data_IF_304970609491
#
_entry.id   IF_304970609491
#
_cell.length_a   1.000
_cell.length_b   1.000
_cell.length_c   1.000
_cell.angle_alpha   90.00
_cell.angle_beta   90.00
_cell.angle_gamma   90.00
#
_symmetry.space_group_name_H-M   'P 1'
#
loop_
_entity.id
_entity.type
_entity.pdbx_description
1 polymer ?
#
# COMPACT_ATOMS: atom_id res chain seq x y z
N UNK A 1 -24.46 -9.40 18.33
CA UNK A 1 -24.77 -7.86 17.56
C UNK A 1 -26.29 -7.76 17.72
N UNK A 2 -27.36 -6.66 18.34
CA UNK A 2 -28.22 -6.54 18.59
C UNK A 2 -28.96 -6.03 16.99
N UNK A 3 -30.17 -6.76 16.85
CA UNK A 3 -30.88 -5.88 15.45
C UNK A 3 -31.21 -4.52 15.28
N UNK A 4 -30.82 -4.00 16.37
CA UNK A 4 -30.80 -2.07 16.16
C UNK A 4 -29.89 -1.78 15.79
N UNK A 5 -28.36 -2.23 15.80
CA UNK A 5 -27.14 -1.80 15.15
C UNK A 5 -27.47 -2.48 13.67
N UNK A 6 -27.80 -3.27 12.85
CA UNK A 6 -27.84 -3.59 11.66
C UNK A 6 -28.78 -2.74 11.26
N UNK A 7 -30.33 -2.02 11.56
CA UNK A 7 -31.21 -0.65 11.48
C UNK A 7 -30.65 0.51 11.63
N UNK A 8 -29.52 1.00 12.31
CA UNK A 8 -28.99 2.19 12.39
C UNK A 8 -28.27 2.15 11.45
N UNK A 9 -27.32 1.03 11.21
CA UNK A 9 -26.16 0.73 9.93
C UNK A 9 -26.86 1.32 8.70
N UNK A 10 -28.24 0.65 8.69
CA UNK A 10 -28.63 1.03 7.03
C UNK A 10 -29.12 2.26 6.33
N UNK A 11 -29.28 3.48 7.59
CA UNK A 11 -29.42 4.77 7.52
C UNK A 11 -28.16 5.69 7.49
N UNK A 12 -27.31 5.78 8.65
CA UNK A 12 -26.45 6.17 9.09
C UNK A 12 -25.37 6.47 7.74
N UNK A 13 -24.73 5.11 7.14
CA UNK A 13 -24.17 4.69 5.72
C UNK A 13 -24.36 5.86 4.78
N UNK A 14 -25.56 5.72 4.46
CA UNK A 14 -26.38 6.44 3.51
C UNK A 14 -25.96 7.89 3.69
N UNK A 15 -26.76 8.02 5.19
CA UNK A 15 -26.58 9.50 5.29
C UNK A 15 -25.32 10.16 5.64
N UNK A 16 -23.76 9.30 6.32
CA UNK A 16 -22.77 9.56 5.79
C UNK A 16 -22.47 9.99 4.83
N UNK A 17 -22.42 9.14 3.99
CA UNK A 17 -21.77 9.01 2.25
C UNK A 17 -22.42 9.84 1.58
N UNK A 18 -23.90 10.76 2.12
CA UNK A 18 -24.75 11.70 1.35
C UNK A 18 -24.20 13.08 1.71
N UNK A 19 -23.61 13.07 3.36
CA UNK A 19 -23.30 14.06 3.55
C UNK A 19 -21.86 14.28 3.41
N UNK A 20 -20.79 13.30 2.61
CA UNK A 20 -19.53 13.52 2.70
C UNK A 20 -19.64 14.24 1.14
N UNK A 21 -20.62 13.65 0.46
CA UNK A 21 -20.96 14.25 -1.05
C UNK A 21 -21.16 15.85 -0.57
N UNK A 22 -22.35 15.74 0.24
CA UNK A 22 -23.10 17.45 0.40
C UNK A 22 -21.39 18.76 0.91
N UNK A 23 -20.36 17.70 1.15
CA UNK A 23 -19.58 18.74 2.29
C UNK A 23 -18.32 18.80 0.93
N UNK A 24 -18.25 17.99 0.12
CA UNK A 24 -17.59 18.40 -0.94
C UNK A 24 -17.92 19.57 -1.74
N UNK A 25 -18.24 20.48 -1.48
CA UNK A 25 -17.72 22.06 -1.99
C UNK A 25 -16.70 22.17 -2.77
N UNK A 26 -16.65 22.24 -4.15
CA UNK A 26 -15.40 22.68 -5.16
C UNK A 26 -15.07 24.15 -4.28
N UNK A 27 -14.18 23.95 -3.97
CA UNK A 27 -13.27 25.32 -3.58
C UNK A 27 -13.09 26.50 -4.67
N UNK A 28 -14.19 27.26 -5.19
CA UNK A 28 -13.91 27.94 -6.79
C UNK A 28 -12.74 29.13 -6.30
N UNK A 29 -12.27 29.31 -7.21
CA UNK A 29 -11.29 30.17 -7.16
C UNK A 29 -12.05 31.12 -7.61
N UNK A 30 -11.85 32.18 -6.59
CA UNK A 30 -12.16 33.97 -6.69
C UNK A 30 -12.20 34.46 -8.25
N UNK A 31 -12.30 34.59 -9.25
CA UNK A 31 -12.08 35.48 -10.07
C UNK A 31 -11.66 36.72 -10.01
N UNK A 32 -10.20 36.68 -9.87
CA UNK A 32 -9.48 38.13 -10.13
C UNK A 32 -10.09 39.02 -10.76
N UNK A 33 -10.19 40.09 -10.47
CA UNK A 33 -10.91 41.10 -11.33
C UNK A 33 -10.09 41.40 -12.94
N UNK A 34 -10.64 41.81 -14.25
CA UNK A 34 -9.86 41.53 -15.25
C UNK A 34 -8.49 42.87 -15.11
N UNK A 35 -7.52 42.09 -14.83
CA UNK A 35 -6.09 42.93 -15.29
C UNK A 35 -6.26 43.68 -16.45
N UNK A 36 -6.28 45.02 -16.54
CA UNK A 36 -6.28 46.04 -17.49
C UNK A 36 -5.32 45.15 -18.75
N UNK A 37 -4.89 44.74 -20.00
CA UNK A 37 -3.75 43.99 -21.05
C UNK A 37 -3.15 45.15 -21.08
N UNK A 38 -2.61 45.54 -20.26
CA UNK A 38 -1.48 46.65 -21.07
C UNK A 38 -0.70 45.99 -22.06
N UNK A 39 -0.84 45.96 -22.98
CA UNK A 39 0.42 44.69 -24.04
C UNK A 39 1.32 45.67 -23.94
N UNK A 40 2.83 44.75 -23.53
CA UNK A 40 4.01 45.22 -23.70
C UNK A 40 4.00 44.55 -24.82
N UNK A 41 3.33 45.28 -26.33
CA UNK A 41 3.94 44.97 -27.26
C UNK A 41 5.29 45.34 -27.79
N UNK A 42 6.06 45.13 -26.82
CA UNK A 42 7.78 45.21 -27.49
C UNK A 42 8.29 43.68 -27.89
N UNK A 43 7.89 43.51 -29.28
CA UNK A 43 8.39 42.50 -30.07
C UNK A 43 9.63 41.96 -29.50
N UNK A 44 9.64 40.22 -28.50
CA UNK A 44 10.61 40.12 -27.66
C UNK A 44 11.32 39.49 -28.98
N UNK A 45 12.66 40.45 -29.51
CA UNK A 45 13.20 39.46 -30.68
C UNK A 45 13.46 37.96 -30.43
N UNK A 46 14.21 37.50 -31.50
CA UNK A 46 14.79 35.94 -31.55
C UNK A 46 15.34 35.88 -30.27
N UNK A 47 16.46 36.86 -30.02
CA UNK A 47 17.26 37.00 -28.92
C UNK A 47 16.59 36.46 -27.40
N UNK A 48 15.50 37.36 -27.03
CA UNK A 48 14.58 37.55 -25.90
C UNK A 48 14.46 36.07 -25.87
N UNK A 49 13.47 35.58 -27.06
CA UNK A 49 13.11 34.16 -26.91
C UNK A 49 14.41 32.93 -27.02
N UNK A 50 15.45 33.23 -27.50
CA UNK A 50 16.83 32.39 -26.56
C UNK A 50 16.85 32.06 -25.57
N UNK A 51 17.17 33.71 -24.71
CA UNK A 51 16.75 33.75 -23.51
C UNK A 51 15.83 33.00 -22.13
N UNK A 52 14.84 33.66 -23.04
CA UNK A 52 13.82 32.31 -22.14
C UNK A 52 13.85 31.03 -22.46
N UNK A 53 14.61 30.96 -23.58
CA UNK A 53 14.34 28.79 -23.64
C UNK A 53 15.47 28.57 -22.73
N UNK A 54 16.67 29.24 -22.70
CA UNK A 54 17.67 29.01 -22.21
C UNK A 54 16.91 29.22 -20.37
N UNK A 55 16.16 29.46 -20.12
CA UNK A 55 15.52 29.46 -18.68
C UNK A 55 16.28 30.46 -18.04
N UNK A 56 16.79 31.61 -18.63
CA UNK A 56 17.31 33.28 -17.98
C UNK A 56 16.62 33.96 -16.84
N UNK A 57 16.53 34.46 -15.82
CA UNK A 57 15.90 34.73 -14.88
C UNK A 57 15.71 36.28 -15.52
N UNK A 58 14.21 36.47 -15.95
CA UNK A 58 13.91 38.11 -16.42
C UNK A 58 13.70 38.74 -14.94
N UNK A 59 13.68 39.67 -14.89
CA UNK A 59 13.37 41.33 -13.78
C UNK A 59 11.77 40.81 -13.40
N UNK A 60 11.62 40.81 -11.93
CA UNK A 60 10.27 40.81 -11.32
C UNK A 60 10.27 41.68 -10.06
N UNK A 61 9.36 42.02 -9.43
CA UNK A 61 9.19 42.03 -8.25
C UNK A 61 9.00 41.30 -6.84
N UNK A 62 8.43 40.42 -7.50
CA UNK A 62 8.26 39.25 -6.45
C UNK A 62 9.27 38.45 -6.03
N UNK A 63 9.53 37.72 -4.96
CA UNK A 63 10.42 37.38 -4.17
C UNK A 63 10.44 36.13 -4.23
N UNK A 64 9.27 35.36 -4.19
CA UNK A 64 9.26 33.90 -4.05
C UNK A 64 10.16 33.04 -5.38
N UNK A 65 10.62 31.77 -4.97
CA UNK A 65 11.66 31.19 -5.72
C UNK A 65 11.02 31.21 -7.05
N UNK A 66 12.00 31.28 -8.42
CA UNK A 66 11.95 31.22 -9.71
C UNK A 66 10.61 31.73 -10.10
N UNK A 67 10.11 33.08 -9.44
CA UNK A 67 9.64 33.53 -10.33
C UNK A 67 9.42 34.96 -11.36
N UNK A 68 11.41 35.22 -11.49
CA UNK A 68 11.61 35.60 -12.61
C UNK A 68 11.99 34.30 -13.79
N UNK A 69 11.65 33.18 -13.88
CA UNK A 69 11.94 32.09 -15.01
C UNK A 69 10.74 32.15 -15.88
N UNK A 70 10.27 32.20 -16.89
CA UNK A 70 9.13 31.59 -17.69
C UNK A 70 9.31 30.49 -17.73
N UNK A 71 10.60 29.76 -18.66
CA UNK A 71 10.29 28.57 -19.18
C UNK A 71 11.56 27.60 -17.99
N UNK A 72 10.97 26.25 -17.35
CA UNK A 72 12.46 25.79 -17.00
C UNK A 72 13.03 24.50 -17.72
N UNK A 73 13.64 24.78 -18.04
CA UNK A 73 14.79 23.71 -18.56
C UNK A 73 14.66 22.44 -18.26
N UNK A 74 15.11 22.13 -16.73
CA UNK A 74 15.10 21.13 -16.40
C UNK A 74 13.70 20.34 -16.56
N UNK A 75 12.49 21.10 -16.36
CA UNK A 75 11.16 20.74 -17.22
C UNK A 75 11.13 19.80 -18.05
N UNK A 76 11.37 20.25 -18.73
CA UNK A 76 11.49 19.50 -20.53
C UNK A 76 12.35 18.24 -20.40
N UNK A 77 13.34 18.53 -19.65
CA UNK A 77 13.92 17.08 -19.24
C UNK A 77 12.83 16.31 -18.62
N UNK A 78 12.12 16.56 -16.96
CA UNK A 78 11.20 15.81 -16.61
C UNK A 78 10.59 15.30 -17.42
N UNK A 79 9.84 16.05 -18.66
CA UNK A 79 8.48 16.06 -19.61
C UNK A 79 8.63 14.58 -20.41
N UNK A 80 10.13 14.83 -20.56
CA UNK A 80 10.43 13.68 -21.35
C UNK A 80 10.68 12.46 -20.80
N UNK A 81 11.42 12.30 -19.55
CA UNK A 81 11.72 11.11 -18.63
C UNK A 81 10.19 11.01 -17.99
N UNK A 82 9.39 11.27 -17.75
CA UNK A 82 7.77 10.91 -17.46
C UNK A 82 6.98 10.47 -18.36
N UNK A 83 7.09 10.83 -19.93
CA UNK A 83 5.91 10.30 -20.83
C UNK A 83 7.24 9.51 -22.38
N UNK A 84 7.90 9.93 -22.30
CA UNK A 84 8.30 8.78 -22.92
C UNK A 84 9.01 7.45 -22.67
N UNK A 85 9.79 7.62 -21.24
CA UNK A 85 10.04 6.24 -20.81
C UNK A 85 9.49 6.29 -19.05
N UNK A 86 9.29 7.18 -18.26
CA UNK A 86 8.86 6.21 -17.26
C UNK A 86 6.91 5.68 -17.37
N UNK A 87 6.23 6.11 -17.83
CA UNK A 87 4.74 6.11 -18.21
C UNK A 87 5.06 5.14 -18.82
N UNK A 88 5.72 4.79 -20.33
CA UNK A 88 5.33 3.44 -21.21
C UNK A 88 6.53 2.14 -20.11
N UNK A 89 7.66 1.99 -19.21
CA UNK A 89 8.00 1.08 -19.04
C UNK A 89 7.16 1.35 -17.63
N UNK A 90 6.44 1.94 -17.30
CA UNK A 90 5.03 1.56 -15.71
C UNK A 90 4.39 0.57 -16.60
N UNK A 91 3.58 1.10 -17.84
CA UNK A 91 2.63 -0.09 -18.29
C UNK A 91 3.25 -1.46 -18.80
N UNK A 92 4.35 -1.15 -19.30
CA UNK A 92 5.01 -2.26 -19.39
C UNK A 92 5.27 -3.46 -17.76
N UNK A 93 5.43 -2.63 -17.28
CA UNK A 93 5.28 -3.63 -15.67
C UNK A 93 4.20 -4.17 -15.47
N UNK A 94 3.43 -3.44 -15.13
CA UNK A 94 2.03 -3.29 -14.81
C UNK A 94 1.41 -4.82 -15.62
N UNK A 95 1.68 -4.42 -17.11
CA UNK A 95 1.10 -6.05 -17.37
C UNK A 95 2.08 -7.23 -17.91
N UNK A 96 3.14 -6.84 -17.43
CA UNK A 96 4.32 -7.83 -17.02
C UNK A 96 3.90 -8.84 -16.24
N UNK A 97 4.10 -8.09 -14.72
CA UNK A 97 3.68 -8.91 -13.72
C UNK A 97 2.46 -9.44 -13.34
N UNK A 98 1.12 -8.98 -14.12
CA UNK A 98 -0.04 -9.51 -14.27
C UNK A 98 0.42 -10.59 -15.08
N UNK A 99 1.01 -10.93 -16.21
CA UNK A 99 1.33 -11.92 -16.83
C UNK A 99 1.87 -12.96 -16.14
N UNK A 100 2.71 -12.24 -15.52
CA UNK A 100 3.95 -13.27 -14.63
C UNK A 100 3.02 -14.07 -13.81
N UNK A 101 2.10 -13.36 -13.22
CA UNK A 101 1.29 -14.20 -12.00
C UNK A 101 -0.03 -15.13 -12.46
N UNK A 102 -0.27 -14.70 -13.68
CA UNK A 102 -1.19 -15.60 -14.39
C UNK A 102 -0.28 -17.16 -15.22
N UNK A 103 1.08 -16.68 -15.91
CA UNK A 103 1.97 -17.28 -16.25
C UNK A 103 2.50 -18.65 -15.08
N UNK A 104 2.42 -17.94 -14.15
CA UNK A 104 2.66 -18.60 -12.28
C UNK A 104 1.53 -19.58 -12.34
N UNK A 105 0.35 -19.29 -12.05
CA UNK A 105 -0.94 -20.06 -11.72
C UNK A 105 -0.79 -21.19 -13.22
N UNK A 106 -0.83 -20.84 -14.33
CA UNK A 106 -0.94 -22.13 -15.45
C UNK A 106 0.10 -22.72 -15.43
N UNK A 107 1.47 -22.49 -15.20
CA UNK A 107 2.54 -23.46 -15.47
C UNK A 107 2.81 -23.88 -13.65
N UNK A 108 2.82 -23.31 -12.83
CA UNK A 108 3.50 -23.59 -11.50
C UNK A 108 1.93 -23.98 -10.66
N UNK A 109 1.04 -23.20 -10.73
CA UNK A 109 -0.18 -23.73 -9.79
C UNK A 109 0.34 -23.28 -8.63
N UNK A 110 -0.96 -23.54 -7.43
CA UNK A 110 -1.03 -22.87 -6.28
C UNK A 110 -0.32 -23.87 -5.70
N UNK A 111 0.60 -23.59 -4.49
CA UNK A 111 0.92 -24.62 -3.19
C UNK A 111 0.15 -25.35 -1.98
N UNK A 112 -0.17 -26.37 -2.91
CA UNK A 112 -1.06 -27.10 -2.20
C UNK A 112 -1.04 -27.94 -0.54
N UNK A 113 -1.74 -28.18 0.52
CA UNK A 113 -1.45 -28.65 1.73
C UNK A 113 -0.57 -30.30 1.30
N UNK A 114 0.22 -30.66 2.22
CA UNK A 114 0.52 -32.19 1.70
C UNK A 114 -0.27 -33.44 2.47
N UNK A 115 -0.74 -32.30 3.61
CA UNK A 115 -2.14 -33.27 4.41
C UNK A 115 -3.18 -32.93 4.32
N UNK A 116 -4.38 -33.78 4.59
CA UNK A 116 -6.03 -33.38 4.58
C UNK A 116 -5.35 -32.03 6.24
N UNK A 117 -6.73 -31.49 5.66
CA UNK A 117 -6.76 -30.24 7.09
C UNK A 117 -7.76 -30.93 7.84
N UNK A 118 -7.32 -31.05 9.36
CA UNK A 118 -7.87 -31.17 10.62
C UNK A 118 -9.29 -30.84 10.94
N UNK A 119 -9.46 -29.54 10.36
CA UNK A 119 -11.02 -28.97 10.56
C UNK A 119 -10.82 -28.16 12.31
N UNK A 120 -9.61 -28.46 12.70
CA UNK A 120 -9.13 -27.69 14.03
C UNK A 120 -8.86 -26.13 13.29
N UNK A 121 -9.51 -25.25 14.09
CA UNK A 121 -8.56 -23.77 13.70
C UNK A 121 -7.77 -23.06 14.97
N UNK A 122 -6.99 -22.44 14.21
CA UNK A 122 -6.02 -21.40 15.41
C UNK A 122 -6.03 -20.01 15.04
N UNK A 123 -6.51 -19.01 16.04
CA UNK A 123 -6.59 -17.78 15.38
C UNK A 123 -4.92 -17.31 15.26
N UNK A 124 -4.83 -17.03 14.46
CA UNK A 124 -3.58 -15.96 13.63
C UNK A 124 -3.15 -14.60 13.78
N UNK A 125 -4.48 -14.07 13.14
CA UNK A 125 -4.47 -12.71 13.27
C UNK A 125 -5.83 -12.16 14.33
N UNK A 126 -5.83 -10.96 15.22
CA UNK A 126 -6.59 -10.45 15.41
C UNK A 126 -7.95 -9.69 14.56
N UNK A 127 -9.11 -9.11 15.50
CA UNK A 127 -9.73 -8.25 14.82
C UNK A 127 -9.16 -7.05 14.39
N UNK A 128 -8.28 -6.79 15.09
CA UNK A 128 -7.85 -5.26 14.48
C UNK A 128 -6.70 -5.29 13.66
N UNK A 129 -6.06 -6.65 13.87
CA UNK A 129 -5.31 -6.82 12.53
C UNK A 129 -5.72 -6.79 11.17
N UNK A 130 -7.30 -7.65 11.26
CA UNK A 130 -7.70 -7.76 10.15
C UNK A 130 -8.06 -6.40 9.51
N UNK A 131 -8.90 -5.58 10.84
CA UNK A 131 -9.25 -4.27 10.35
C UNK A 131 -8.26 -3.26 9.68
N UNK A 132 -7.00 -3.25 10.40
CA UNK A 132 -6.16 -2.39 9.53
C UNK A 132 -5.60 -3.20 8.08
N UNK A 133 -5.44 -3.79 7.98
CA UNK A 133 -5.29 -4.89 6.63
C UNK A 133 -5.96 -4.20 5.51
N UNK A 134 -7.63 -4.70 5.84
CA UNK A 134 -8.20 -4.44 5.05
C UNK A 134 -8.67 -2.57 4.54
N UNK A 135 -8.65 -2.15 5.94
CA UNK A 135 -8.38 -0.54 5.61
C UNK A 135 -7.50 0.01 4.90
N UNK A 136 -6.05 -0.45 5.16
CA UNK A 136 -5.48 -0.52 4.11
C UNK A 136 -5.46 -1.05 2.55
N UNK A 137 -5.47 -1.75 2.38
CA UNK A 137 -6.02 -2.62 1.09
C UNK A 137 -6.93 -2.09 0.18
N UNK A 138 -8.14 -1.42 1.18
CA UNK A 138 -8.47 -0.49 -0.13
C UNK A 138 -8.28 1.12 -0.27
N UNK A 139 -7.32 1.41 0.84
CA UNK A 139 -7.17 2.69 0.88
C UNK A 139 -5.70 3.20 -0.18
N UNK A 140 -5.37 1.64 -0.06
CA UNK A 140 -3.83 1.49 -1.70
C UNK A 140 -4.45 0.95 -2.82
N UNK A 141 -5.78 -0.04 -3.06
CA UNK A 141 -6.46 0.19 -4.50
C UNK A 141 -7.07 1.56 -4.79
N UNK A 142 -7.73 2.44 -3.86
CA UNK A 142 -8.14 3.46 -4.03
C UNK A 142 -6.76 4.88 -4.84
N UNK A 143 -6.13 4.28 -4.01
CA UNK A 143 -4.95 4.96 -4.80
C UNK A 143 -4.42 4.85 -5.88
N UNK A 144 -4.48 3.44 -5.77
CA UNK A 144 -3.55 2.62 -7.04
C UNK A 144 -4.53 2.89 -8.02
N UNK A 145 -5.80 2.83 -8.16
CA UNK A 145 -6.60 3.12 -9.41
C UNK A 145 -6.89 4.14 -9.73
N UNK A 146 -7.05 5.67 -8.72
CA UNK A 146 -6.48 6.59 -8.43
C UNK A 146 -5.71 7.23 -9.70
N UNK A 147 -4.46 6.62 -9.53
CA UNK A 147 -3.07 7.08 -9.63
C UNK A 147 -2.82 6.59 -10.94
N UNK A 148 -3.29 5.28 -11.29
CA UNK A 148 -3.42 4.76 -12.53
C UNK A 148 -4.27 5.77 -13.58
N UNK A 149 -5.19 6.10 -13.26
CA UNK A 149 -6.30 7.20 -13.87
C UNK A 149 -5.77 8.62 -14.49
N UNK A 150 -4.93 8.80 -13.43
CA UNK A 150 -4.11 10.10 -14.04
C UNK A 150 -3.35 10.31 -14.76
N UNK A 151 -2.00 8.67 -14.79
CA UNK A 151 -1.14 8.57 -15.36
C UNK A 151 -1.93 8.43 -17.06
N UNK A 152 -2.06 7.18 -17.30
CA UNK A 152 -3.08 6.55 -18.38
C UNK A 152 -4.44 6.56 -18.14
N UNK A 153 -5.61 6.98 -17.93
CA UNK A 153 -6.92 7.41 -18.52
C UNK A 153 -6.75 7.85 -19.67
N UNK A 154 -6.04 9.02 -19.74
CA UNK A 154 -5.86 9.63 -21.20
C UNK A 154 -6.04 9.07 -22.44
N UNK A 155 -5.05 7.94 -22.05
CA UNK A 155 -4.98 6.88 -22.90
C UNK A 155 -6.04 5.55 -23.37
N UNK A 156 -6.15 4.87 -22.11
CA UNK A 156 -7.07 3.79 -21.90
C UNK A 156 -8.69 4.28 -21.86
N UNK A 157 -8.89 5.23 -21.18
CA UNK A 157 -10.71 5.71 -21.13
C UNK A 157 -10.75 6.47 -21.86
N UNK A 158 -9.82 7.68 -21.83
CA UNK A 158 -10.77 9.08 -22.39
C UNK A 158 -10.97 8.40 -24.13
N UNK A 159 -10.54 7.62 -24.93
CA UNK A 159 -11.62 7.50 -26.14
C UNK A 159 -12.67 6.75 -26.24
N UNK A 160 -12.98 6.12 -24.97
CA UNK A 160 -14.60 5.84 -24.83
C UNK A 160 -15.30 6.55 -23.94
N UNK A 161 -14.72 7.63 -23.23
CA UNK A 161 -15.39 8.32 -22.95
C UNK A 161 -15.68 9.71 -22.63
N UNK A 162 -17.30 9.97 -23.06
CA UNK A 162 -17.36 11.96 -23.93
C UNK A 162 -16.45 12.60 -23.02
N UNK A 163 -16.34 13.76 -23.93
CA UNK A 163 -15.72 14.54 -23.58
C UNK A 163 -16.10 15.73 -22.37
N UNK A 164 -17.59 15.98 -22.38
CA UNK A 164 -18.39 16.20 -21.14
C UNK A 164 -18.06 15.77 -19.84
N UNK A 165 -18.00 14.64 -19.55
CA UNK A 165 -17.48 13.42 -19.03
C UNK A 165 -16.59 13.69 -18.10
N UNK A 166 -15.38 13.52 -19.28
CA UNK A 166 -14.08 13.06 -18.89
C UNK A 166 -13.47 14.62 -17.84
N UNK A 167 -13.98 15.24 -17.89
CA UNK A 167 -13.50 16.25 -17.11
C UNK A 167 -14.22 16.17 -15.39
N UNK A 168 -14.74 15.62 -15.00
CA UNK A 168 -15.75 15.00 -14.11
C UNK A 168 -14.65 13.81 -13.68
N UNK A 169 -14.65 13.01 -13.94
CA UNK A 169 -13.33 11.46 -13.93
C UNK A 169 -12.38 11.71 -13.66
N UNK A 170 -11.73 12.58 -14.36
CA UNK A 170 -10.46 13.30 -13.66
C UNK A 170 -10.11 14.01 -12.32
N UNK A 171 -11.68 14.71 -12.59
CA UNK A 171 -11.53 15.50 -11.23
C UNK A 171 -11.77 14.59 -10.09
N UNK A 172 -12.72 13.45 -10.09
CA UNK A 172 -12.71 12.31 -9.03
C UNK A 172 -11.57 11.83 -9.08
N UNK A 173 -11.24 11.52 -9.76
CA UNK A 173 -9.40 10.77 -9.42
C UNK A 173 -8.59 11.56 -8.49
N UNK A 174 -8.52 12.61 -8.93
CA UNK A 174 -7.51 13.69 -8.45
C UNK A 174 -7.89 14.13 -6.92
N UNK A 175 -9.27 14.12 -6.73
CA UNK A 175 -9.61 14.37 -5.55
C UNK A 175 -9.53 12.99 -4.20
N UNK A 176 -10.18 11.86 -4.45
CA UNK A 176 -9.71 10.81 -4.05
C UNK A 176 -8.52 10.42 -3.98
N UNK A 177 -7.71 10.59 -5.29
CA UNK A 177 -5.88 10.76 -4.54
C UNK A 177 -5.53 11.19 -3.56
N UNK A 178 -5.79 12.74 -4.10
CA UNK A 178 -5.30 13.94 -2.78
C UNK A 178 -5.29 14.01 -1.24
N UNK A 179 -7.31 13.31 -1.02
CA UNK A 179 -7.51 13.51 0.21
C UNK A 179 -7.29 11.59 0.75
N UNK A 180 -7.44 10.50 -0.12
CA UNK A 180 -6.99 8.85 0.69
C UNK A 180 -5.62 9.27 0.83
N UNK A 181 -4.78 9.87 0.12
CA UNK A 181 -3.20 9.92 0.40
C UNK A 181 -2.57 10.26 1.59
N UNK A 182 -3.03 10.97 2.20
CA UNK A 182 -2.70 11.18 4.53
C UNK A 182 -3.33 10.35 4.76
N UNK A 183 -4.09 9.63 4.70
CA UNK A 183 -4.81 8.23 5.06
C UNK A 183 -4.07 7.15 5.53
N UNK A 184 -3.80 7.09 3.92
CA UNK A 184 -2.60 5.87 3.92
C UNK A 184 -1.51 6.04 4.08
N UNK A 185 -0.86 7.21 4.26
CA UNK A 185 0.20 7.37 5.34
C UNK A 185 0.03 7.34 6.87
N UNK A 186 -0.98 7.35 7.32
CA UNK A 186 -1.27 7.04 8.74
C UNK A 186 -1.27 5.69 9.10
N UNK A 187 -2.54 4.86 7.91
CA UNK A 187 -2.85 3.05 8.29
C UNK A 187 -1.27 2.79 8.19
N UNK A 188 -0.04 3.51 7.33
CA UNK A 188 1.39 2.91 7.39
C UNK A 188 1.52 2.76 8.46
N UNK A 189 1.78 4.12 9.03
CA UNK A 189 2.40 4.13 10.17
C UNK A 189 1.92 3.07 11.22
N UNK A 190 0.41 3.12 11.42
CA UNK A 190 0.31 1.56 11.80
C UNK A 190 0.35 0.45 11.82
N UNK A 191 0.54 0.41 10.91
CA UNK A 191 1.06 -1.07 10.13
C UNK A 191 2.62 -1.24 10.42
N UNK A 192 3.40 0.01 10.16
CA UNK A 192 4.58 -0.57 10.76
C UNK A 192 4.98 -0.38 11.99
N UNK A 193 4.47 0.00 13.14
CA UNK A 193 4.36 -0.25 14.73
C UNK A 193 3.61 -1.46 15.10
N UNK A 194 2.70 -1.68 14.64
CA UNK A 194 1.81 -2.84 15.18
C UNK A 194 2.80 -4.63 14.71
N UNK A 195 3.43 -4.65 13.20
CA UNK A 195 3.76 -5.99 12.81
C UNK A 195 5.52 -5.71 12.48
N UNK A 196 5.79 -4.66 12.94
CA UNK A 196 7.35 -4.44 12.41
C UNK A 196 8.22 -5.71 13.54
N UNK A 197 7.73 -6.02 14.55
CA UNK A 197 8.80 -7.31 15.12
C UNK A 197 8.51 -8.80 14.70
N UNK A 198 7.41 -8.66 14.25
CA UNK A 198 6.93 -10.01 13.78
C UNK A 198 8.10 -9.85 12.23
N UNK A 199 8.23 -8.68 11.60
CA UNK A 199 8.99 -8.73 10.35
C UNK A 199 10.59 -8.70 10.47
N UNK A 200 10.94 -8.97 11.09
CA UNK A 200 12.30 -8.56 11.14
C UNK A 200 12.86 -9.82 10.66
N UNK A 201 13.84 -9.53 9.18
CA UNK A 201 14.25 -10.91 8.48
C UNK A 201 15.58 -11.24 9.41
N UNK A 202 15.31 -12.80 9.35
CA UNK A 202 16.50 -13.63 10.01
C UNK A 202 16.99 -14.81 9.09
N UNK A 203 17.84 -15.46 9.55
CA UNK A 203 18.29 -16.63 8.85
C UNK A 203 17.86 -17.82 8.38
N UNK A 204 16.85 -17.76 8.67
CA UNK A 204 15.00 -18.92 8.33
C UNK A 204 14.28 -18.34 7.22
N UNK A 205 14.31 -17.12 7.44
CA UNK A 205 13.58 -16.41 5.68
C UNK A 205 14.63 -16.61 4.66
N UNK A 206 16.19 -16.52 4.87
CA UNK A 206 16.76 -16.64 3.77
C UNK A 206 16.99 -17.97 3.18
N UNK A 207 17.02 -19.15 4.33
CA UNK A 207 16.85 -20.60 3.74
C UNK A 207 15.46 -20.64 2.80
N UNK A 208 14.55 -19.74 3.16
CA UNK A 208 13.00 -19.46 2.88
C UNK A 208 12.95 -19.39 1.45
N UNK A 209 13.82 -18.26 1.14
CA UNK A 209 14.23 -17.50 -0.28
C UNK A 209 15.16 -18.36 -1.22
N UNK A 210 16.39 -19.23 -0.47
CA UNK A 210 17.00 -20.30 -1.54
C UNK A 210 16.16 -21.91 -2.06
N UNK A 211 14.98 -21.58 -1.34
CA UNK A 211 14.18 -23.19 -1.66
C UNK A 211 12.86 -22.13 -2.35
N UNK A 212 12.77 -21.14 -2.71
CA UNK A 212 11.81 -20.38 -3.47
C UNK A 212 10.17 -20.56 -2.34
N UNK A 213 10.48 -20.55 -1.75
CA UNK A 213 9.10 -20.41 -0.75
C UNK A 213 8.48 -21.68 -1.01
N UNK A 214 9.01 -22.77 -1.41
CA UNK A 214 8.79 -24.39 -1.58
C UNK A 214 7.48 -24.24 -2.91
N UNK A 215 7.75 -22.84 -3.93
CA UNK A 215 6.53 -23.04 -4.97
C UNK A 215 7.33 -23.63 -6.31
N UNK A 216 8.55 -23.64 -6.35
CA UNK A 216 8.74 -23.39 -7.88
C UNK A 216 9.95 -24.53 -7.60
N UNK A 217 10.09 -25.04 -8.93
CA UNK A 217 11.54 -26.01 -9.26
C UNK A 217 11.79 -27.07 -8.37
N UNK A 218 13.19 -27.49 -8.35
CA UNK A 218 13.48 -28.95 -6.73
C UNK A 218 12.51 -28.80 -5.95
N UNK A 219 11.94 -27.59 -5.20
CA UNK A 219 11.79 -27.25 -3.96
C UNK A 219 10.13 -27.50 -3.89
N UNK A 220 9.65 -27.68 -5.08
CA UNK A 220 8.03 -27.05 -5.34
C UNK A 220 7.47 -28.56 -4.27
N UNK A 221 6.65 -28.19 -3.87
CA UNK A 221 5.61 -28.68 -3.01
C UNK A 221 6.48 -29.18 -1.87
N UNK A 222 7.72 -28.47 -1.28
CA UNK A 222 7.83 -28.63 0.20
C UNK A 222 7.54 -27.07 0.47
N UNK A 223 7.36 -27.29 2.16
CA UNK A 223 7.06 -26.24 2.97
C UNK A 223 8.13 -25.26 3.75
N UNK A 224 8.90 -24.77 3.22
CA UNK A 224 10.42 -24.30 3.58
C UNK A 224 9.91 -23.74 5.63
N UNK A 225 10.46 -24.09 6.72
CA UNK A 225 10.23 -23.55 7.67
C UNK A 225 10.02 -22.25 7.90
N UNK A 226 8.83 -21.46 9.10
CA UNK A 226 9.09 -19.99 8.44
C UNK A 226 8.35 -20.04 10.47
N UNK A 227 8.81 -19.13 10.96
CA UNK A 227 8.21 -18.35 12.22
C UNK A 227 6.54 -17.62 11.64
N UNK A 228 5.69 -16.86 12.83
CA UNK A 228 4.87 -16.04 12.32
C UNK A 228 4.70 -15.60 10.87
N UNK A 229 5.69 -14.92 10.67
CA UNK A 229 5.83 -14.38 9.34
C UNK A 229 6.80 -14.74 8.49
N UNK A 230 6.62 -15.61 7.48
CA UNK A 230 7.29 -16.32 6.54
C UNK A 230 8.25 -15.14 5.73
N UNK A 231 9.52 -15.76 4.72
CA UNK A 231 10.09 -14.65 4.35
C UNK A 231 9.41 -13.69 2.85
N UNK A 232 8.65 -14.43 2.35
CA UNK A 232 7.81 -13.29 1.34
C UNK A 232 6.74 -12.31 1.61
N UNK A 233 5.81 -12.48 2.93
CA UNK A 233 5.51 -12.05 3.89
C UNK A 233 6.35 -10.72 4.96
N UNK A 234 6.89 -11.14 4.96
CA UNK A 234 8.26 -10.08 5.47
C UNK A 234 9.06 -9.26 4.40
N UNK A 235 8.97 -9.74 3.10
CA UNK A 235 9.46 -8.69 1.69
C UNK A 235 8.40 -7.89 1.44
N UNK A 236 7.31 -8.36 1.63
CA UNK A 236 6.34 -7.53 1.27
C UNK A 236 5.67 -6.82 2.17
N UNK A 237 6.65 -6.84 3.54
CA UNK A 237 5.80 -5.50 4.69
C UNK A 237 6.74 -4.66 4.66
N UNK A 238 8.52 -5.09 4.37
CA UNK A 238 9.40 -4.38 4.34
C UNK A 238 9.30 -3.35 2.76
N UNK A 239 8.63 -3.91 1.37
CA UNK A 239 8.52 -3.54 0.46
C UNK A 239 7.24 -2.40 0.58
N UNK A 240 6.00 -2.63 1.08
CA UNK A 240 5.32 -1.94 1.77
C UNK A 240 5.71 -0.50 2.39
N UNK A 241 6.71 -0.64 3.52
CA UNK A 241 6.93 -0.23 4.55
C UNK A 241 7.97 1.47 3.62
N UNK A 242 8.67 0.55 3.01
CA UNK A 242 9.72 2.03 2.41
C UNK A 242 9.19 2.05 1.17
N UNK A 243 8.68 1.51 -0.14
CA UNK A 243 8.01 2.44 -0.76
C UNK A 243 6.85 3.16 -0.93
N UNK A 244 5.87 2.22 0.18
CA UNK A 244 4.76 3.42 0.96
C UNK A 244 5.15 4.95 1.50
N UNK A 245 6.63 4.75 2.40
CA UNK A 245 6.48 5.52 3.12
C UNK A 245 7.10 7.03 2.01
N UNK A 246 7.96 6.56 0.97
CA UNK A 246 8.51 7.00 -0.17
C UNK A 246 7.45 7.49 -0.98
N UNK A 247 6.15 7.18 -1.29
CA UNK A 247 5.17 7.18 -1.94
C UNK A 247 4.01 8.46 -1.44
N UNK A 248 4.63 8.10 -0.23
CA UNK A 248 3.17 9.13 0.76
C UNK A 248 4.01 10.24 0.83
N UNK A 249 5.70 10.56 2.02
CA UNK A 249 6.09 11.48 1.44
C UNK A 249 6.38 12.43 0.30
N UNK A 250 6.55 11.86 -0.98
CA UNK A 250 6.51 12.21 -2.00
C UNK A 250 5.21 13.04 -2.42
N UNK A 251 4.27 12.66 -2.05
CA UNK A 251 2.72 12.70 -2.12
C UNK A 251 2.83 13.96 -1.66
N UNK A 252 2.84 14.03 -0.25
CA UNK A 252 3.13 15.43 0.83
C UNK A 252 3.48 16.45 -0.11
N UNK A 253 4.74 16.59 -0.54
CA UNK A 253 5.28 17.34 -1.41
C UNK A 253 4.51 17.74 -2.41
N UNK A 254 3.75 16.96 -3.84
CA UNK A 254 2.90 17.59 -4.39
C UNK A 254 1.65 18.16 -4.16
N UNK A 255 1.05 17.48 -2.70
CA UNK A 255 -0.04 18.18 -2.48
C UNK A 255 -0.18 19.39 -2.15
N UNK A 256 0.84 19.60 -0.97
CA UNK A 256 0.98 21.12 -0.48
C UNK A 256 2.08 21.75 -0.59
N UNK A 257 2.12 22.78 -1.62
CA UNK A 257 3.21 23.83 -2.06
C UNK A 257 3.54 24.88 -0.72
N UNK A 258 3.65 24.37 0.09
CA UNK A 258 3.90 24.99 1.72
C UNK A 258 4.90 25.01 1.80
N UNK A 259 6.12 24.04 1.75
CA UNK A 259 7.41 23.91 2.22
C UNK A 259 8.51 24.51 1.38
N UNK A 260 8.21 25.85 0.52
CA UNK A 260 9.27 26.91 -0.15
C UNK A 260 10.16 26.06 -1.00
N UNK A 261 9.21 24.88 -1.41
CA UNK A 261 9.70 24.12 -2.74
C UNK A 261 9.48 24.76 -4.04
N UNK A 262 10.77 24.73 -4.71
CA UNK A 262 10.74 24.47 -6.34
C UNK A 262 10.16 24.04 -7.31
N UNK A 263 9.77 24.51 -8.56
CA UNK A 263 9.39 23.75 -9.53
C UNK A 263 10.46 22.39 -9.68
N UNK A 264 11.43 22.47 -9.71
CA UNK A 264 12.64 21.25 -9.53
C UNK A 264 12.61 20.19 -8.50
N UNK A 265 11.74 20.33 -7.36
CA UNK A 265 11.35 19.73 -5.89
C UNK A 265 10.09 19.12 -5.94
N UNK A 266 9.75 19.57 -7.15
CA UNK A 266 8.32 19.08 -7.65
C UNK A 266 8.23 17.65 -8.74
N UNK A 267 9.27 18.46 -9.75
CA UNK A 267 9.34 17.35 -10.59
C UNK A 267 10.12 16.02 -10.10
N UNK A 268 10.84 16.45 -9.48
CA UNK A 268 11.80 15.01 -8.60
C UNK A 268 10.43 14.15 -7.43
N UNK A 269 10.05 14.84 -6.76
CA UNK A 269 9.02 13.93 -5.80
C UNK A 269 7.88 13.60 -7.15
N UNK A 270 7.82 14.18 -8.40
CA UNK A 270 6.66 13.52 -9.38
C UNK A 270 7.34 12.22 -9.34
N UNK A 271 8.77 12.06 -10.13
CA UNK A 271 9.50 10.80 -10.95
C UNK A 271 9.82 10.12 -9.63
N UNK A 272 9.92 10.38 -8.33
CA UNK A 272 10.02 9.58 -6.80
C UNK A 272 8.66 9.14 -6.44
N UNK A 273 7.78 9.66 -6.62
CA UNK A 273 6.45 9.27 -6.54
C UNK A 273 6.08 8.09 -7.25
N UNK A 274 5.98 8.12 -9.02
CA UNK A 274 5.54 7.77 -9.74
C UNK A 274 6.49 6.12 -9.69
N UNK A 275 7.63 6.17 -9.34
CA UNK A 275 8.79 5.02 -9.48
C UNK A 275 8.48 4.49 -8.21
N UNK A 276 7.91 4.88 -6.97
CA UNK A 276 7.69 4.31 -5.92
C UNK A 276 6.05 3.27 -6.13
N UNK A 277 5.19 4.30 -6.42
CA UNK A 277 3.61 4.03 -6.52
C UNK A 277 3.93 2.56 -7.61
N UNK A 278 4.43 2.40 -8.59
CA UNK A 278 5.00 1.40 -9.74
C UNK A 278 5.47 0.14 -8.98
N UNK A 279 6.16 0.36 -7.95
CA UNK A 279 7.18 -1.02 -7.82
C UNK A 279 6.29 -1.28 -6.38
N UNK A 280 5.34 -0.79 -5.95
CA UNK A 280 4.06 -0.67 -5.44
C UNK A 280 3.27 -1.61 -5.64
N UNK A 281 2.27 -1.22 -6.74
CA UNK A 281 1.32 -1.69 -7.54
C UNK A 281 1.93 -3.14 -7.98
N UNK A 282 3.51 -3.00 -8.53
CA UNK A 282 3.93 -4.56 -9.20
C UNK A 282 4.00 -5.31 -7.86
N UNK A 283 4.79 -5.08 -6.76
CA UNK A 283 4.59 -5.99 -5.43
C UNK A 283 3.05 -6.40 -5.11
N UNK A 284 2.23 -5.42 -5.21
CA UNK A 284 1.04 -5.65 -4.53
C UNK A 284 0.08 -6.86 -5.39
N UNK A 285 0.33 -6.66 -6.68
CA UNK A 285 0.07 -7.93 -7.94
C UNK A 285 0.62 -9.04 -7.26
N UNK A 286 1.61 -9.39 -6.52
CA UNK A 286 2.47 -10.47 -6.35
C UNK A 286 1.55 -11.03 -5.03
N UNK A 287 1.84 -9.88 -4.11
CA UNK A 287 0.35 -10.14 -2.87
C UNK A 287 -0.90 -10.78 -3.04
N UNK A 288 -2.05 -10.42 -4.14
CA UNK A 288 -3.02 -10.84 -3.82
C UNK A 288 -2.82 -12.05 -5.12
N UNK A 289 -2.00 -11.92 -5.44
CA UNK A 289 -2.06 -13.33 -6.13
C UNK A 289 -1.37 -14.56 -5.32
N UNK A 290 -0.93 -14.68 -4.57
CA UNK A 290 -0.30 -15.20 -3.83
C UNK A 290 -1.33 -15.74 -2.49
N UNK A 291 -1.85 -14.47 -1.75
CA UNK A 291 -3.12 -14.78 -0.99
C UNK A 291 -4.64 -15.11 -1.48
N UNK A 292 -5.38 -15.11 -2.90
CA UNK A 292 -5.96 -15.28 -3.24
C UNK A 292 -5.92 -16.78 -3.77
N UNK A 293 -4.85 -17.14 -4.46
CA UNK A 293 -4.39 -18.35 -5.36
C UNK A 293 -3.19 -18.99 -5.52
N UNK A 294 -2.13 -18.47 -5.17
CA UNK A 294 -0.71 -19.39 -5.11
C UNK A 294 -0.69 -20.09 -3.85
N UNK A 295 -1.46 -19.83 -2.90
CA UNK A 295 -1.47 -20.63 -1.26
C UNK A 295 -2.84 -21.04 -0.86
N UNK A 296 -3.07 -22.71 -1.09
CA UNK A 296 -3.96 -22.93 -0.45
C UNK A 296 -4.21 -22.45 1.18
N UNK A 297 -5.68 -21.57 1.82
CA UNK A 297 -5.88 -21.63 3.57
C UNK A 297 -5.52 -20.10 3.99
N UNK A 298 -4.33 -19.35 2.39
CA UNK A 298 -4.11 -18.38 2.93
C UNK A 298 -5.06 -17.30 3.72
N UNK A 299 -6.05 -16.91 2.24
CA UNK A 299 -7.13 -15.84 2.46
C UNK A 299 -8.20 -16.27 3.53
N UNK A 300 -8.38 -17.41 4.28
CA UNK A 300 -9.34 -17.84 5.62
C UNK A 300 -8.25 -16.99 6.85
N UNK A 301 -7.53 -16.92 6.66
CA UNK A 301 -6.54 -16.49 7.72
C UNK A 301 -6.78 -14.47 7.98
N UNK A 302 -7.05 -14.25 6.49
CA UNK A 302 -7.53 -12.87 6.83
C UNK A 302 -8.81 -12.45 6.79
N UNK A 303 -9.86 -13.44 6.28
CA UNK A 303 -11.23 -12.92 6.55
C UNK A 303 -11.68 -13.14 7.74
N UNK A 304 -11.56 -14.70 8.28
CA UNK A 304 -12.26 -15.29 9.39
C UNK A 304 -10.87 -14.91 10.84
N UNK A 305 -9.69 -14.61 10.64
CA UNK A 305 -8.69 -14.91 11.64
C UNK A 305 -7.89 -15.99 11.96
N UNK A 306 -8.67 -16.90 11.27
CA UNK A 306 -8.35 -18.66 11.84
C UNK A 306 -7.79 -19.43 10.57
N UNK A 307 -6.67 -20.00 11.02
CA UNK A 307 -6.00 -20.79 9.95
C UNK A 307 -6.10 -22.60 10.33
N UNK A 308 -6.02 -23.32 9.22
CA UNK A 308 -6.36 -24.98 9.85
C UNK A 308 -4.86 -25.02 10.37
N UNK A 309 -4.99 -25.82 11.48
CA UNK A 309 -3.91 -26.81 11.87
C UNK A 309 -2.55 -26.97 11.25
N UNK A 310 -3.19 -27.76 10.29
CA UNK A 310 -2.63 -28.29 9.32
C UNK A 310 -1.09 -27.88 8.16
N UNK A 311 -2.29 -26.01 8.15
CA UNK A 311 -1.76 -25.04 7.48
C UNK A 311 -0.77 -24.50 8.04
N UNK A 312 -0.84 -24.04 9.90
CA UNK A 312 -0.12 -23.61 10.40
C UNK A 312 0.99 -24.92 10.62
N UNK A 313 0.97 -25.91 10.73
CA UNK A 313 2.03 -26.96 10.66
C UNK A 313 3.08 -27.02 9.35
N UNK A 314 2.59 -27.09 8.43
CA UNK A 314 3.05 -26.99 6.85
C UNK A 314 4.02 -25.64 6.84
N UNK A 315 2.84 -24.33 6.68
CA UNK A 315 3.26 -23.12 6.11
C UNK A 315 4.31 -22.34 7.36
N UNK A 316 4.06 -22.80 8.41
CA UNK A 316 4.59 -21.79 9.67
C UNK A 316 4.82 -22.68 11.02
N UNK A 317 5.43 -23.66 10.92
CA UNK A 317 6.01 -24.70 11.68
C UNK A 317 6.34 -24.28 12.91
N UNK A 318 7.55 -23.25 13.19
CA UNK A 318 8.34 -22.69 14.06
C UNK A 318 7.24 -22.02 14.77
N UNK A 319 6.17 -21.23 14.23
CA UNK A 319 5.32 -20.56 14.77
C UNK A 319 4.14 -21.48 15.65
N UNK A 320 3.73 -22.80 14.97
CA UNK A 320 3.03 -23.57 15.63
C UNK A 320 3.68 -24.39 16.18
N UNK A 321 4.75 -24.66 16.78
CA UNK A 321 5.83 -25.04 17.90
C UNK A 321 5.31 -23.95 18.84
N UNK A 322 5.62 -23.11 18.77
CA UNK A 322 5.49 -21.86 19.99
C UNK A 322 4.18 -22.08 20.09
N UNK A 323 2.96 -21.40 19.81
CA UNK A 323 1.86 -21.58 20.34
C UNK A 323 1.49 -22.88 20.63
N UNK A 324 1.81 -23.94 20.82
CA UNK A 324 2.13 -24.97 21.60
C UNK A 324 2.44 -25.07 22.63
N UNK A 325 3.69 -24.68 22.79
CA UNK A 325 4.53 -24.79 24.00
C UNK A 325 3.53 -24.10 24.71
N UNK A 326 3.73 -22.48 24.30
CA UNK A 326 2.84 -21.77 24.91
C UNK A 326 1.44 -22.41 25.72
N UNK A 327 0.47 -23.23 24.94
CA UNK A 327 -0.65 -24.01 25.40
C UNK A 327 -0.70 -24.52 26.57
N UNK A 328 0.82 -25.08 26.43
CA UNK A 328 0.99 -25.93 27.68
C UNK A 328 1.35 -25.73 28.59
N UNK A 329 2.41 -24.23 28.68
CA UNK A 329 3.00 -23.92 29.62
C UNK A 329 1.97 -23.54 31.39
N UNK A 330 0.73 -23.61 30.71
CA UNK A 330 -0.79 -22.82 31.60
C UNK A 330 -0.99 -23.79 32.61
N UNK A 331 -0.82 -24.95 32.34
CA UNK A 331 -1.26 -26.51 32.73
C UNK A 331 0.21 -26.77 33.74
N UNK A 332 1.26 -26.57 33.50
CA UNK A 332 2.19 -26.94 34.46
C UNK A 332 2.60 -26.10 35.50
N UNK A 333 2.46 -24.45 35.36
CA UNK A 333 1.81 -23.50 36.14
C UNK A 333 1.21 -23.94 37.40
N UNK A 334 0.19 -24.38 37.01
CA UNK A 334 -1.17 -24.17 38.04
C UNK A 334 -1.36 -26.09 38.95
N UNK A 335 0.14 -26.91 37.78
CA UNK A 335 -0.05 -28.18 38.64
C UNK A 335 1.16 -27.45 39.94
N UNK A 336 2.34 -26.74 39.60
CA UNK A 336 3.26 -26.87 40.81
C UNK A 336 2.39 -25.85 42.10
N UNK A 337 1.68 -24.73 41.85
CA UNK A 337 0.78 -24.02 42.80
C UNK A 337 -0.02 -25.14 43.56
N UNK A 338 -0.61 -26.11 43.24
CA UNK A 338 -1.20 -27.09 43.76
C UNK A 338 -0.48 -27.92 44.51
N UNK A 339 0.40 -28.34 44.30
CA UNK A 339 1.68 -29.45 44.49
C UNK A 339 2.36 -28.33 46.00
N UNK A 340 2.13 -27.71 46.31
CA UNK A 340 3.03 -26.61 47.31
C UNK A 340 2.11 -26.26 48.38
N UNK A 341 0.47 -26.42 48.02
CA UNK A 341 -0.80 -25.86 48.57
C UNK A 341 -0.99 -27.57 49.55
N UNK A 342 -0.71 -28.15 48.84
CA UNK A 342 -0.93 -29.86 49.63
C UNK A 342 0.31 -30.51 50.30
N UNK A 343 1.52 -29.77 49.94
CA UNK A 343 2.56 -30.62 51.15
C UNK A 343 2.33 -29.37 52.41
N UNK A 344 1.63 -28.51 52.90
CA UNK A 344 1.75 -27.91 53.72
C UNK A 344 0.59 -28.33 54.94
N UNK A 345 0.09 -29.25 54.66
CA UNK A 345 -1.13 -29.71 55.81
C UNK A 345 -1.24 -31.01 56.70
N UNK A 346 -0.22 -31.19 56.49
CA UNK A 346 0.12 -32.79 57.31
C UNK A 346 0.93 -32.99 58.97
N UNK A 347 1.54 -31.84 59.11
CA UNK A 347 2.06 -31.88 60.04
C UNK A 347 2.15 -31.00 61.99
N UNK A 348 0.99 -30.88 61.98
CA UNK A 348 0.50 -30.47 63.18
C UNK A 348 -1.23 -30.99 64.12
N UNK A 349 -0.69 -32.14 64.29
CA UNK A 349 -1.53 -32.38 65.42
C UNK A 349 -1.07 -33.88 65.98
N UNK A 350 0.06 -33.77 66.65
CA UNK A 350 -0.01 -34.86 67.90
C UNK A 350 1.64 -33.76 69.14
N UNK A 351 0.92 -33.21 69.88
CA UNK A 351 1.34 -33.47 71.19
C UNK A 351 0.13 -32.65 72.33
#
# INVERSE_FOLDING_TARGET
MTPIFKRLSLFVLPFLAALTLALSLPAAAKESAPVDQTEMTQLAGADFWKEVRAGEAGYTTSKSPEHGVLISTPGATWYVLKEKWMSPAGAVAIFGSIMMVIMAYVFVGPLMLSKPRTGKKMKRWSRWDRALHWSMAFTFLTLAFSGLMLVYGKHFLKPYVPTEFWGFVIMLAKQYHNYVGPLFFILLTFVLLKWWRKSIPNMTDMRWFMKMGGMVGKHKGTHPSAGFSNGGEKAIYWLLIVFGATVALSGLVLDFPIFDQTRRDMEISNLVHMLSALILICGFIFHIYIGLFGMEGALEGMVTGEVDETWAKEHHDLWYAEVKSNEAMPDAASQQDNGLAKGAKSDEQAS
#
